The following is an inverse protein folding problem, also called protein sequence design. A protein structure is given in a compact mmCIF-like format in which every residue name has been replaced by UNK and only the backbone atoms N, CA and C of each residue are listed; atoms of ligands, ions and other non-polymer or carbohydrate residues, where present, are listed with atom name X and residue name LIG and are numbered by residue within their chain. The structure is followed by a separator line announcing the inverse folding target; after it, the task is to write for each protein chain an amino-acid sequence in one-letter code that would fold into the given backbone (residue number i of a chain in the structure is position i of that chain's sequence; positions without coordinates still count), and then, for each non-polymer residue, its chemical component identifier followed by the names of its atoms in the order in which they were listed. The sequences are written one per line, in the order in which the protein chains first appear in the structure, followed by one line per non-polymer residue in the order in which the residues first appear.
data_IF_236174928031
#
_entry.id   IF_236174928031
#
_cell.length_a   1.000
_cell.length_b   1.000
_cell.length_c   1.000
_cell.angle_alpha   90.00
_cell.angle_beta   90.00
_cell.angle_gamma   90.00
#
_symmetry.space_group_name_H-M   'P 1'
#
loop_
_entity.id
_entity.type
_entity.pdbx_description
1 polymer ?
#
# COMPACT_ATOMS: atom_id res chain seq x y z
N UNK A 1 -5.95 -20.49 1.79
CA UNK A 1 -5.50 -19.27 3.04
C UNK A 1 -3.83 -19.68 3.27
N UNK A 2 -2.89 -18.77 2.32
CA UNK A 2 -1.63 -18.78 2.68
C UNK A 2 -0.96 -18.94 4.06
N UNK A 3 -1.48 -18.31 4.82
CA UNK A 3 -1.30 -18.57 6.34
C UNK A 3 -1.13 -19.58 7.62
N UNK A 4 -2.71 -20.32 6.72
CA UNK A 4 -2.66 -22.00 7.59
C UNK A 4 -1.34 -22.36 7.46
N UNK A 5 -1.26 -22.48 6.48
CA UNK A 5 0.24 -23.82 5.81
C UNK A 5 1.82 -22.97 6.88
N UNK A 6 1.41 -21.83 6.61
CA UNK A 6 2.73 -20.98 7.42
C UNK A 6 3.04 -21.26 9.09
N UNK A 7 1.77 -21.06 9.02
CA UNK A 7 1.68 -21.56 10.84
C UNK A 7 1.64 -23.34 11.35
N UNK A 8 1.28 -23.50 11.00
CA UNK A 8 1.24 -25.29 10.61
C UNK A 8 2.86 -25.70 10.57
N UNK A 9 3.36 -25.33 9.68
CA UNK A 9 4.66 -25.65 9.81
C UNK A 9 5.58 -25.15 10.85
N UNK A 10 5.32 -23.90 11.32
CA UNK A 10 5.89 -23.64 12.51
C UNK A 10 5.85 -24.24 13.56
N UNK A 11 4.52 -24.48 13.91
CA UNK A 11 3.79 -25.37 15.12
C UNK A 11 4.65 -26.61 15.03
N UNK A 12 4.35 -27.78 13.87
CA UNK A 12 5.29 -28.82 13.79
C UNK A 12 6.96 -28.84 13.95
N UNK A 13 7.58 -27.54 14.12
CA UNK A 13 8.88 -27.01 14.00
C UNK A 13 9.16 -27.42 15.94
N UNK A 14 8.08 -26.62 16.39
CA UNK A 14 8.09 -26.52 17.79
C UNK A 14 7.80 -27.87 18.71
N UNK A 15 7.54 -29.39 17.88
CA UNK A 15 6.72 -30.15 18.84
C UNK A 15 7.26 -31.27 17.76
N UNK A 16 9.01 -31.20 17.82
CA UNK A 16 9.78 -32.23 17.33
C UNK A 16 9.08 -33.46 16.21
N UNK A 17 8.37 -32.92 15.57
CA UNK A 17 7.67 -33.64 14.39
C UNK A 17 8.80 -33.99 13.65
N UNK A 18 9.86 -33.27 13.25
CA UNK A 18 10.54 -33.12 12.20
C UNK A 18 11.79 -33.98 12.63
N UNK A 19 12.22 -34.46 13.58
CA UNK A 19 13.39 -35.76 13.85
C UNK A 19 12.02 -37.17 14.08
N UNK A 20 10.95 -36.99 13.96
CA UNK A 20 10.10 -37.98 14.12
C UNK A 20 9.93 -39.05 12.54
N UNK A 21 9.65 -37.80 12.05
CA UNK A 21 9.69 -37.94 10.38
C UNK A 21 10.95 -38.14 9.53
N UNK A 22 12.30 -37.61 10.32
CA UNK A 22 13.50 -37.90 9.53
C UNK A 22 14.28 -36.95 8.71
N UNK A 23 13.56 -35.61 8.93
CA UNK A 23 14.24 -34.35 8.83
C UNK A 23 15.18 -33.25 10.19
N UNK A 24 16.17 -33.24 9.18
CA UNK A 24 17.31 -32.42 9.95
C UNK A 24 17.13 -31.04 10.04
N UNK A 25 16.07 -30.11 9.28
CA UNK A 25 15.31 -29.13 9.60
C UNK A 25 13.86 -28.99 9.07
N UNK A 26 13.08 -27.74 9.41
CA UNK A 26 12.22 -27.30 8.67
C UNK A 26 12.61 -26.97 7.37
N UNK A 27 13.48 -26.58 6.92
CA UNK A 27 13.77 -26.03 5.67
C UNK A 27 14.18 -27.30 4.64
N UNK A 28 14.63 -28.73 5.12
CA UNK A 28 14.34 -29.76 4.50
C UNK A 28 12.75 -30.20 4.38
N UNK A 29 12.44 -30.28 5.75
CA UNK A 29 10.93 -30.66 5.68
C UNK A 29 10.21 -30.41 4.22
N UNK A 30 10.23 -28.92 4.07
CA UNK A 30 9.25 -27.73 3.02
C UNK A 30 10.06 -28.01 1.85
N UNK A 31 11.17 -28.14 1.22
CA UNK A 31 11.82 -28.57 0.33
C UNK A 31 11.50 -30.44 -0.35
N UNK A 32 11.04 -30.95 0.52
CA UNK A 32 10.86 -32.49 0.29
C UNK A 32 9.29 -32.56 0.20
N UNK A 33 8.72 -31.93 1.03
CA UNK A 33 7.09 -32.06 0.94
C UNK A 33 6.49 -31.50 -0.30
N UNK A 34 6.94 -29.74 -0.15
CA UNK A 34 6.37 -28.53 -1.02
C UNK A 34 7.10 -28.33 -2.62
N UNK A 35 7.83 -29.50 -2.53
CA UNK A 35 8.95 -29.61 -4.09
C UNK A 35 9.63 -28.19 -4.24
N UNK A 36 10.26 -27.44 -3.38
CA UNK A 36 10.72 -25.91 -2.75
C UNK A 36 12.10 -25.89 -3.05
N UNK A 37 12.88 -24.79 -3.12
CA UNK A 37 14.19 -24.51 -3.50
C UNK A 37 14.80 -24.34 -2.49
N UNK A 38 16.06 -24.44 -1.63
CA UNK A 38 16.59 -23.90 -0.36
C UNK A 38 15.99 -22.65 -0.06
N UNK A 39 16.25 -21.72 -0.89
CA UNK A 39 15.93 -20.04 -0.66
C UNK A 39 14.16 -19.88 -0.60
N UNK A 40 13.72 -20.77 -1.07
CA UNK A 40 11.93 -20.45 -1.01
C UNK A 40 11.39 -20.96 0.06
N UNK A 41 12.08 -22.18 0.71
CA UNK A 41 12.33 -23.14 1.73
C UNK A 41 12.33 -21.67 3.18
N UNK A 42 13.31 -21.29 3.14
CA UNK A 42 14.19 -20.39 3.79
C UNK A 42 13.34 -19.34 4.16
N UNK A 43 12.94 -18.27 3.02
CA UNK A 43 12.08 -17.46 2.84
C UNK A 43 10.81 -17.46 3.63
N UNK A 44 9.97 -18.94 3.48
CA UNK A 44 8.85 -19.46 4.22
C UNK A 44 9.04 -19.35 5.28
N UNK A 45 9.79 -20.25 6.32
CA UNK A 45 10.11 -20.46 7.76
C UNK A 45 10.04 -18.62 8.22
N UNK A 46 11.20 -18.01 7.65
CA UNK A 46 11.51 -16.67 8.03
C UNK A 46 10.06 -15.78 8.26
N UNK A 47 9.28 -15.78 6.82
CA UNK A 47 7.97 -15.25 7.09
C UNK A 47 7.32 -15.66 8.41
N UNK A 48 7.11 -17.11 8.72
CA UNK A 48 6.16 -17.64 9.43
C UNK A 48 6.63 -17.43 10.87
N UNK A 49 8.04 -17.39 11.31
CA UNK A 49 8.42 -16.83 12.65
C UNK A 49 8.16 -15.27 13.13
N UNK A 50 7.87 -14.65 12.04
CA UNK A 50 7.93 -13.23 12.18
C UNK A 50 6.45 -13.37 11.75
N UNK A 51 5.33 -14.00 11.76
CA UNK A 51 4.24 -13.61 11.50
C UNK A 51 3.36 -13.41 12.84
N UNK A 52 3.69 -13.60 13.49
CA UNK A 52 2.94 -13.67 15.27
C UNK A 52 3.42 -12.11 15.51
N UNK A 53 4.81 -11.42 15.10
CA UNK A 53 4.86 -10.17 15.15
C UNK A 53 4.54 -8.95 14.49
N UNK A 54 4.25 -9.27 13.53
CA UNK A 54 3.16 -8.63 12.13
C UNK A 54 1.64 -8.58 12.21
N UNK A 55 1.49 -9.80 13.18
CA UNK A 55 -0.42 -10.27 13.69
C UNK A 55 -0.39 -9.43 14.97
N UNK A 56 0.40 -9.38 15.73
CA UNK A 56 0.45 -8.82 16.89
C UNK A 56 0.62 -7.24 17.56
N UNK A 57 1.17 -6.18 16.78
CA UNK A 57 1.47 -4.91 16.29
C UNK A 57 0.75 -4.58 15.53
N UNK A 58 0.26 -5.26 14.26
CA UNK A 58 0.39 -4.48 13.14
C UNK A 58 -0.88 -3.07 13.09
N UNK A 59 -0.34 -1.41 12.92
CA UNK A 59 -1.74 -0.80 12.36
C UNK A 59 -1.43 -1.83 11.17
N UNK A 60 -2.82 -1.11 10.96
CA UNK A 60 -3.86 -1.70 9.82
C UNK A 60 -2.50 -1.17 8.11
N UNK A 61 -2.07 -1.47 7.35
CA UNK A 61 -1.20 -1.52 6.35
C UNK A 61 -1.97 -0.56 5.40
N UNK A 62 -2.35 0.70 5.10
CA UNK A 62 -3.47 1.19 4.36
C UNK A 62 -2.18 1.36 3.08
N UNK A 63 -2.54 0.87 2.28
CA UNK A 63 -1.92 1.11 0.20
C UNK A 63 -2.83 1.47 -0.36
N UNK A 64 -2.16 2.51 -1.04
CA UNK A 64 -3.09 2.93 -2.04
C UNK A 64 -2.60 2.61 -3.18
N UNK A 65 -3.88 2.05 -4.47
CA UNK A 65 -3.37 1.84 -5.63
C UNK A 65 -4.00 2.31 -6.34
N UNK A 66 -3.60 2.81 -7.36
CA UNK A 66 -4.17 4.03 -8.86
C UNK A 66 -4.36 3.17 -9.88
N UNK A 67 -5.79 2.62 -10.22
CA UNK A 67 -5.65 1.65 -11.94
C UNK A 67 -6.66 2.59 -12.52
N UNK A 68 -7.03 2.02 -13.54
CA UNK A 68 -7.73 2.29 -14.56
C UNK A 68 -9.67 1.63 -14.15
N UNK A 69 -10.48 1.60 -14.47
CA UNK A 69 -11.24 1.39 -14.77
C UNK A 69 -11.02 -0.37 -15.50
N UNK A 70 -10.39 -0.07 -17.09
CA UNK A 70 -10.22 -1.35 -17.73
C UNK A 70 -9.22 -2.45 -16.72
N UNK A 71 -8.37 -1.92 -16.61
CA UNK A 71 -7.59 -3.10 -15.43
C UNK A 71 -8.46 -3.45 -14.46
N UNK A 72 -9.02 -2.39 -13.91
CA UNK A 72 -9.96 -3.54 -12.75
C UNK A 72 -11.11 -4.66 -13.68
N UNK A 73 -11.56 -4.30 -14.81
CA UNK A 73 -12.53 -4.82 -15.63
C UNK A 73 -11.67 -6.30 -16.11
N UNK A 74 -10.25 -5.97 -16.12
CA UNK A 74 -8.97 -7.27 -16.93
C UNK A 74 -9.16 -7.00 -18.53
N UNK A 75 -9.66 -5.96 -19.07
CA UNK A 75 -9.52 -5.74 -20.37
C UNK A 75 -8.26 -5.85 -20.72
N UNK A 76 -8.60 -6.59 -22.08
CA UNK A 76 -6.67 -6.35 -22.75
C UNK A 76 -6.84 -5.38 -23.31
N UNK A 77 -5.15 -5.07 -23.50
CA UNK A 77 -4.61 -4.21 -23.38
C UNK A 77 -4.95 -2.82 -22.17
N UNK A 78 -5.21 -3.04 -21.22
CA UNK A 78 -5.54 -2.47 -20.08
C UNK A 78 -3.85 -1.91 -19.71
N UNK A 79 -4.28 -0.48 -19.10
CA UNK A 79 -3.00 -0.40 -18.51
C UNK A 79 -2.40 -1.38 -17.21
N UNK A 80 -1.04 -1.29 -16.52
CA UNK A 80 -0.88 -1.74 -15.38
C UNK A 80 -1.57 -0.92 -14.45
N UNK A 81 -1.90 -1.62 -13.06
CA UNK A 81 -2.16 -0.50 -11.67
C UNK A 81 -1.01 0.01 -11.06
N UNK A 82 -0.62 0.98 -10.47
CA UNK A 82 0.38 1.27 -9.65
C UNK A 82 0.40 1.29 -8.34
N UNK A 83 1.21 1.60 -7.98
CA UNK A 83 1.56 1.22 -6.35
C UNK A 83 2.52 1.94 -6.04
N UNK A 84 2.40 2.45 -4.42
CA UNK A 84 3.80 2.94 -3.96
C UNK A 84 4.70 1.86 -3.54
N UNK A 85 5.80 1.96 -3.83
CA UNK A 85 7.02 1.43 -3.59
C UNK A 85 7.16 0.22 -4.39
N UNK A 86 6.57 0.04 -5.77
CA UNK A 86 6.24 -1.16 -6.30
C UNK A 86 6.42 -0.73 -7.64
N UNK A 87 6.55 -2.09 -8.61
CA UNK A 87 6.86 -1.67 -10.03
C UNK A 87 5.02 -1.72 -10.45
N UNK A 88 5.01 -1.27 -11.88
CA UNK A 88 3.45 -1.97 -12.06
C UNK A 88 3.21 -3.16 -12.08
N UNK A 89 2.19 -3.26 -11.58
CA UNK A 89 1.52 -4.50 -10.77
C UNK A 89 -0.18 -4.73 -11.78
N UNK A 90 0.17 -6.08 -12.11
CA UNK A 90 -1.01 -7.19 -13.29
C UNK A 90 -2.38 -6.35 -12.64
N UNK A 91 -3.20 -6.35 -13.74
CA UNK A 91 -4.55 -6.42 -13.66
C UNK A 91 -5.32 -7.72 -12.73
N UNK A 92 -4.70 -8.88 -12.59
CA UNK A 92 -4.85 -9.53 -11.85
C UNK A 92 -4.67 -9.51 -10.30
N UNK A 93 -3.12 -8.62 -9.97
CA UNK A 93 -3.23 -8.35 -9.09
C UNK A 93 -3.70 -7.45 -8.32
N UNK A 94 -4.53 -6.23 -9.09
CA UNK A 94 -4.98 -5.17 -8.57
C UNK A 94 -6.59 -5.99 -7.72
N UNK A 95 -7.15 -6.76 -8.96
CA UNK A 95 -8.01 -7.69 -8.96
C UNK A 95 -8.22 -8.08 -7.82
N UNK A 96 -6.99 -8.96 -7.22
CA UNK A 96 -7.38 -9.92 -5.79
C UNK A 96 -7.04 -9.07 -4.19
N UNK A 97 -6.39 -8.08 -4.77
CA UNK A 97 -6.37 -7.08 -3.72
C UNK A 97 -7.88 -6.46 -3.57
N UNK A 98 -8.43 -5.83 -4.28
CA UNK A 98 -9.77 -5.10 -4.74
C UNK A 98 -10.90 -6.16 -3.75
N UNK A 99 -10.73 -7.86 -3.70
CA UNK A 99 -11.71 -8.64 -3.39
C UNK A 99 -10.80 -9.22 -1.65
N UNK A 100 -9.37 -8.66 -1.50
CA UNK A 100 -9.37 -9.42 -0.13
C UNK A 100 -9.13 -8.08 0.85
N UNK A 101 -9.04 -6.68 0.16
CA UNK A 101 -8.79 -6.00 1.12
C UNK A 101 -10.64 -5.17 1.17
N UNK A 102 -10.72 -3.99 2.41
CA UNK A 102 -11.53 -2.86 1.99
C UNK A 102 -11.34 -1.94 1.06
N UNK A 103 -11.77 -1.86 0.19
CA UNK A 103 -11.90 -0.76 -0.79
C UNK A 103 -12.50 0.30 -0.19
N UNK A 104 -11.67 1.40 -0.63
CA UNK A 104 -12.22 3.02 -0.29
C UNK A 104 -11.65 3.32 -1.73
N UNK A 105 -12.95 3.32 -2.75
CA UNK A 105 -12.88 3.81 -3.62
C UNK A 105 -12.81 5.94 -3.87
N UNK A 106 -11.70 6.36 -4.62
CA UNK A 106 -11.97 7.70 -4.94
C UNK A 106 -11.95 7.93 -6.07
N UNK A 107 -13.37 8.75 -6.24
CA UNK A 107 -14.01 9.35 -7.62
C UNK A 107 -13.55 11.15 -7.52
N UNK A 108 -12.32 10.83 -8.67
CA UNK A 108 -12.18 12.40 -9.32
C UNK A 108 -13.39 12.86 -9.97
N UNK A 109 -14.72 12.86 -9.69
CA UNK A 109 -15.69 13.41 -10.70
C UNK A 109 -16.02 14.79 -9.49
N UNK A 110 -16.59 15.67 -10.20
CA UNK A 110 -17.28 17.21 -9.56
C UNK A 110 -18.49 16.51 -8.77
N UNK A 111 -19.22 15.37 -8.85
CA UNK A 111 -20.24 14.80 -7.74
C UNK A 111 -19.87 13.40 -7.34
N UNK A 112 -20.24 13.66 -6.13
CA UNK A 112 -19.98 12.75 -4.91
C UNK A 112 -18.76 12.52 -3.65
N UNK A 113 -18.57 13.67 -3.18
CA UNK A 113 -18.04 13.48 -1.80
C UNK A 113 -18.19 14.97 -1.96
N UNK A 114 -18.64 15.39 -0.22
CA UNK A 114 -17.86 16.72 0.22
C UNK A 114 -16.27 16.81 0.49
N UNK A 115 -15.67 17.14 -0.86
CA UNK A 115 -14.05 17.40 -0.64
C UNK A 115 -13.92 19.00 -0.63
N UNK A 116 -15.09 19.71 -0.62
CA UNK A 116 -15.08 20.70 -0.32
C UNK A 116 -15.72 21.02 1.34
N UNK A 117 -14.77 21.93 2.37
CA UNK A 117 -14.62 22.25 3.29
C UNK A 117 -14.98 23.92 3.38
N UNK A 118 -14.54 24.46 2.54
CA UNK A 118 -14.56 26.15 1.72
C UNK A 118 -13.41 26.08 3.27
N UNK A 119 -13.76 27.49 3.94
CA UNK A 119 -12.89 28.34 4.80
C UNK A 119 -13.30 27.77 6.01
N UNK A 120 -14.33 26.92 6.60
CA UNK A 120 -14.92 25.88 7.90
C UNK A 120 -13.69 25.74 8.26
N UNK A 121 -12.58 25.23 7.99
CA UNK A 121 -11.27 24.65 8.72
C UNK A 121 -10.08 24.97 7.71
N UNK A 122 -8.89 24.82 7.83
CA UNK A 122 -7.23 24.97 7.41
C UNK A 122 -7.15 23.26 7.76
N UNK A 123 -7.64 22.28 8.04
CA UNK A 123 -7.64 21.05 8.37
C UNK A 123 -7.91 20.55 6.67
N UNK A 124 -6.79 19.83 6.18
CA UNK A 124 -6.72 18.71 5.25
C UNK A 124 -7.54 17.81 5.72
N UNK A 125 -8.82 17.45 5.07
CA UNK A 125 -9.52 16.25 5.28
C UNK A 125 -8.70 15.00 4.64
N UNK A 126 -9.10 13.47 5.25
CA UNK A 126 -8.73 12.37 5.00
C UNK A 126 -9.23 12.22 3.44
N UNK A 127 -10.58 12.40 3.17
CA UNK A 127 -10.83 12.63 2.12
C UNK A 127 -10.52 13.15 1.22
N UNK A 128 -9.79 14.60 1.40
CA UNK A 128 -8.79 15.79 0.64
C UNK A 128 -8.03 15.07 0.52
N UNK A 129 -7.23 14.82 1.15
CA UNK A 129 -5.79 14.30 1.21
C UNK A 129 -5.81 12.68 0.43
N UNK A 130 -6.53 11.97 0.38
CA UNK A 130 -6.92 11.15 -0.36
C UNK A 130 -7.07 11.25 -1.66
N UNK A 131 -8.21 12.03 -2.45
CA UNK A 131 -7.79 12.70 -3.58
C UNK A 131 -6.55 13.19 -4.37
N UNK A 132 -5.79 13.92 -3.44
CA UNK A 132 -4.44 14.84 -3.52
C UNK A 132 -3.79 13.74 -3.83
N UNK A 133 -3.63 12.58 -3.36
CA UNK A 133 -2.78 11.79 -3.39
C UNK A 133 -3.01 10.76 -4.98
N UNK A 134 -4.42 10.71 -5.25
CA UNK A 134 -4.56 10.00 -6.09
C UNK A 134 -4.24 10.75 -7.62
N UNK A 135 -4.54 12.32 -7.47
CA UNK A 135 -4.45 12.88 -8.59
C UNK A 135 -2.84 13.33 -8.49
N UNK A 136 -2.09 13.49 -8.01
CA UNK A 136 -0.27 13.97 -7.60
C UNK A 136 0.68 12.98 -7.83
N UNK A 137 0.21 11.86 -7.48
CA UNK A 137 0.89 10.77 -7.27
C UNK A 137 2.16 10.74 -6.71
N UNK A 138 2.61 11.62 -6.36
CA UNK A 138 4.20 11.94 -5.74
C UNK A 138 4.05 13.31 -5.59
N UNK A 139 5.09 13.87 -4.89
CA UNK A 139 5.35 15.38 -4.56
C UNK A 139 5.45 16.29 -6.05
N UNK A 140 4.76 17.55 -5.88
CA UNK A 140 4.88 18.29 -7.01
C UNK A 140 6.18 19.20 -7.08
N UNK A 141 6.76 19.03 -5.53
CA UNK A 141 7.73 20.58 -5.80
C UNK A 141 8.79 19.85 -7.23
N UNK A 142 9.33 21.15 -7.53
CA UNK A 142 10.06 20.41 -8.99
C UNK A 142 10.96 19.71 -8.84
N UNK A 143 11.60 19.19 -9.16
CA UNK A 143 12.75 17.67 -9.13
C UNK A 143 12.45 17.38 -7.77
N UNK A 144 11.49 16.88 -7.32
CA UNK A 144 11.34 16.16 -6.30
C UNK A 144 10.28 14.74 -6.33
N UNK A 145 11.05 13.63 -6.50
CA UNK A 145 9.92 12.30 -6.34
C UNK A 145 9.70 11.72 -5.19
N UNK A 146 9.88 12.34 -4.13
CA UNK A 146 9.06 11.78 -3.01
C UNK A 146 7.75 11.13 -2.94
N UNK A 147 7.81 9.77 -2.56
CA UNK A 147 6.13 9.37 -2.92
C UNK A 147 5.10 10.12 -1.93
N UNK A 148 4.12 9.95 -2.44
CA UNK A 148 2.80 10.13 -1.88
C UNK A 148 2.15 10.36 -0.49
N UNK A 149 2.97 9.14 0.15
CA UNK A 149 2.48 8.84 1.39
C UNK A 149 3.35 8.96 2.40
N UNK A 150 4.64 10.34 1.15
CA UNK A 150 5.30 10.91 2.85
C UNK A 150 5.35 12.43 2.16
N UNK A 151 3.83 12.62 1.89
CA UNK A 151 3.59 14.41 1.49
C UNK A 151 2.33 14.40 2.27
N UNK A 152 1.84 15.93 2.04
CA UNK A 152 0.98 16.52 2.79
C UNK A 152 0.23 17.47 1.89
N UNK A 153 -0.56 17.49 2.50
CA UNK A 153 -1.67 18.70 1.07
C UNK A 153 -1.29 20.36 1.85
N UNK A 154 -0.73 21.16 0.70
CA UNK A 154 -0.29 22.22 0.83
C UNK A 154 -1.05 23.30 0.31
N UNK A 155 -1.76 24.69 0.91
CA UNK A 155 -2.39 25.81 -0.09
C UNK A 155 -1.80 26.06 -1.13
N UNK A 156 -2.10 26.47 -2.16
CA UNK A 156 -1.51 27.19 -3.02
C UNK A 156 -1.81 28.92 -2.89
N UNK A 157 -2.72 28.98 -2.40
CA UNK A 157 -3.33 30.16 -1.59
C UNK A 157 -2.83 30.13 -0.36
N UNK A 158 -2.27 30.54 0.55
CA UNK A 158 -2.59 30.52 1.64
C UNK A 158 -3.43 30.53 2.23
N UNK A 159 -4.26 29.60 3.45
CA UNK A 159 -5.73 29.77 4.03
C UNK A 159 -5.48 31.42 4.54
N UNK A 160 -4.77 31.57 5.26
CA UNK A 160 -4.62 32.79 6.11
C UNK A 160 -4.48 34.26 5.25
N UNK A 161 -3.86 34.00 3.88
CA UNK A 161 -4.51 34.70 2.47
C UNK A 161 -5.84 34.74 2.39
N UNK A 162 -6.99 34.10 2.44
CA UNK A 162 -7.89 33.92 1.20
C UNK A 162 -8.60 32.60 1.36
N UNK A 163 -7.14 31.54 1.22
CA UNK A 163 -7.51 30.19 0.36
C UNK A 163 -8.05 29.47 0.90
N UNK A 164 -9.08 28.62 -0.15
CA UNK A 164 -10.40 27.64 0.36
C UNK A 164 -9.34 26.57 0.69
N UNK A 165 -9.93 25.26 1.42
CA UNK A 165 -9.37 23.73 1.74
C UNK A 165 -10.23 23.14 0.78
N UNK A 166 -9.75 23.39 -0.75
CA UNK A 166 -10.58 22.50 -1.35
C UNK A 166 -9.46 21.68 -2.37
N UNK A 167 -9.57 20.84 -3.08
CA UNK A 167 -9.17 20.32 -3.59
C UNK A 167 -8.31 21.05 -5.30
N UNK A 168 -8.61 21.90 -5.85
CA UNK A 168 -8.04 22.96 -6.58
C UNK A 168 -7.30 23.78 -6.08
N UNK A 169 -7.01 24.07 -4.60
CA UNK A 169 -6.27 25.10 -4.10
C UNK A 169 -5.17 24.29 -3.14
N UNK A 170 -5.47 22.91 -3.32
CA UNK A 170 -4.20 22.31 -2.67
C UNK A 170 -3.06 21.54 -3.06
N UNK A 171 -2.01 21.44 -2.77
CA UNK A 171 -0.97 20.65 -3.37
C UNK A 171 -0.45 19.50 -2.41
N UNK A 172 0.11 18.25 -3.15
CA UNK A 172 0.90 17.81 -2.35
C UNK A 172 2.62 17.56 -2.22
N UNK A 173 3.16 18.45 -1.83
CA UNK A 173 4.68 18.74 -0.99
C UNK A 173 5.06 18.16 0.21
N UNK A 174 6.42 17.94 0.20
CA UNK A 174 7.23 17.36 1.49
C UNK A 174 6.94 18.88 2.40
N UNK A 175 6.89 18.01 4.19
CA UNK A 175 7.58 19.11 4.89
C UNK A 175 8.47 19.14 5.81
N UNK A 176 8.93 19.67 5.94
CA UNK A 176 9.52 21.25 5.30
C UNK A 176 10.06 20.81 3.87
N UNK A 177 9.15 22.02 3.23
CA UNK A 177 9.60 22.26 1.97
C UNK A 177 11.18 23.03 1.68
N UNK A 178 12.02 22.39 1.09
CA UNK A 178 13.02 22.51 0.65
C UNK A 178 13.46 24.27 0.78
N UNK A 179 13.82 24.88 1.40
CA UNK A 179 14.33 26.37 1.48
C UNK A 179 14.68 26.52 -0.11
N UNK A 180 13.90 27.56 -0.97
CA UNK A 180 14.34 28.01 -1.88
C UNK A 180 15.74 28.36 -2.19
N UNK A 181 16.43 27.53 -2.60
CA UNK A 181 18.19 27.14 -2.50
C UNK A 181 18.49 27.54 -4.07
N UNK A 182 17.92 28.07 -5.01
CA UNK A 182 19.03 28.75 -6.06
C UNK A 182 18.86 30.55 -6.40
#
# INVERSE_FOLDING_TARGET
MPGEASMLAAELFQNGFLEREGYNSPTDCLRFNCHLTDKVASDRINVGEHLVELASGGKQANIQVTASIETLKGLAGAAAGEMEFSLPISSLAVRRMACECSVTRVLLSQESLVMDVGRTTRIVSPSLKRALKTRDCHCKWPGCERPASKCDGHHLLSWINGGPTDLDNLVLTMSPAPSDGA
#
